data_IF_714308735541
#
_entry.id   IF_714308735541
#
_cell.length_a   1.000
_cell.length_b   1.000
_cell.length_c   1.000
_cell.angle_alpha   90.00
_cell.angle_beta   90.00
_cell.angle_gamma   90.00
#
_symmetry.space_group_name_H-M   'P 1'
#
loop_
_entity.id
_entity.type
_entity.pdbx_description
1 polymer ?
#
# COMPACT_ATOMS: atom_id res chain seq x y z
N UNK A 1 0.70 17.99 -13.17
CA UNK A 1 0.69 18.12 -11.65
C UNK A 1 0.63 19.40 -11.23
N UNK A 2 -1.03 19.70 -9.92
CA UNK A 2 -0.70 21.36 -9.81
C UNK A 2 -0.54 21.37 -8.54
N UNK A 3 0.11 22.49 -7.42
CA UNK A 3 0.45 22.50 -6.13
C UNK A 3 -0.22 24.29 -6.20
N UNK A 4 -1.36 24.18 -5.26
CA UNK A 4 -1.82 25.33 -4.61
C UNK A 4 -1.73 25.15 -2.95
N UNK A 5 -1.24 26.31 -2.73
CA UNK A 5 -1.05 26.64 -1.04
C UNK A 5 -2.28 27.34 -0.46
N UNK A 6 -2.73 27.31 1.04
CA UNK A 6 -3.02 28.08 1.83
C UNK A 6 -2.55 28.18 2.66
N UNK A 7 -3.13 29.15 3.91
CA UNK A 7 -2.43 29.84 5.47
C UNK A 7 -1.39 28.32 5.79
N UNK A 8 -2.26 27.46 6.04
CA UNK A 8 -2.18 26.35 7.16
C UNK A 8 -1.94 24.70 6.04
N UNK A 9 -2.12 24.39 4.90
CA UNK A 9 -2.11 23.34 3.99
C UNK A 9 -1.37 23.59 3.10
N UNK A 10 -1.19 22.27 2.09
CA UNK A 10 -1.19 22.24 0.49
C UNK A 10 -1.69 21.63 0.28
N UNK A 11 -1.92 20.99 -1.65
CA UNK A 11 -2.75 20.38 -1.83
C UNK A 11 -2.22 20.34 -3.45
N UNK A 12 -1.88 19.41 -3.76
CA UNK A 12 -1.29 18.87 -5.30
C UNK A 12 -2.45 17.91 -5.88
N UNK A 13 -2.52 17.74 -6.87
CA UNK A 13 -3.80 17.29 -8.10
C UNK A 13 -2.69 16.71 -8.81
N UNK A 14 -2.74 15.48 -8.85
CA UNK A 14 -2.31 14.73 -10.38
C UNK A 14 -2.76 14.08 -10.84
N UNK A 15 -3.66 14.75 -12.28
CA UNK A 15 -3.99 14.91 -13.09
C UNK A 15 -3.55 13.89 -14.60
N UNK A 16 -4.39 12.83 -14.76
CA UNK A 16 -3.89 11.73 -15.25
C UNK A 16 -4.71 11.45 -17.01
N UNK A 17 -5.54 12.72 -17.17
CA UNK A 17 -6.50 12.76 -18.27
C UNK A 17 -7.15 12.04 -18.56
N UNK A 18 -8.14 12.36 -19.38
CA UNK A 18 -9.84 11.17 -19.97
C UNK A 18 -9.56 10.44 -20.87
N UNK A 19 -7.81 10.12 -21.59
CA UNK A 19 -7.38 9.62 -22.80
C UNK A 19 -6.35 8.49 -22.19
N UNK A 20 -6.22 8.92 -20.63
CA UNK A 20 -5.35 7.79 -20.26
C UNK A 20 -3.83 8.01 -20.26
N UNK A 21 -3.08 7.73 -18.97
CA UNK A 21 -1.83 7.64 -18.93
C UNK A 21 -1.54 6.57 -18.69
N UNK A 22 -0.25 5.55 -19.74
CA UNK A 22 0.19 4.42 -19.02
C UNK A 22 1.26 4.73 -18.50
N UNK A 23 1.71 4.30 -16.83
CA UNK A 23 2.87 4.29 -16.08
C UNK A 23 3.85 2.89 -16.21
N UNK A 24 4.71 3.29 -15.93
CA UNK A 24 5.71 2.39 -16.59
C UNK A 24 5.78 0.63 -15.80
N UNK A 25 5.23 0.18 -14.93
CA UNK A 25 4.06 -0.60 -14.52
C UNK A 25 3.29 -1.33 -15.93
N UNK A 26 2.70 -0.41 -16.84
CA UNK A 26 2.00 -0.59 -18.07
C UNK A 26 0.53 -0.63 -17.54
N UNK A 27 0.22 -0.44 -16.65
CA UNK A 27 -0.88 0.13 -16.32
C UNK A 27 -1.50 1.21 -16.34
N UNK A 28 -2.79 0.91 -16.89
CA UNK A 28 -3.40 2.76 -17.71
C UNK A 28 -4.02 3.28 -16.81
N UNK A 29 -4.33 4.61 -16.15
CA UNK A 29 -4.48 5.30 -15.03
C UNK A 29 -5.41 6.56 -15.82
N UNK A 30 -6.34 7.06 -15.07
CA UNK A 30 -7.37 7.97 -15.80
C UNK A 30 -7.39 8.81 -14.26
N UNK A 31 -8.02 10.30 -14.84
CA UNK A 31 -9.03 10.64 -13.54
C UNK A 31 -7.98 11.41 -12.56
N UNK A 32 -7.94 11.86 -11.54
CA UNK A 32 -7.41 12.49 -11.07
C UNK A 32 -6.86 12.03 -9.25
N UNK A 33 -5.71 12.22 -9.17
CA UNK A 33 -5.46 11.81 -7.25
C UNK A 33 -5.15 12.68 -6.74
N UNK A 34 -6.01 13.39 -5.10
CA UNK A 34 -5.83 14.62 -4.90
C UNK A 34 -4.94 14.30 -3.87
N UNK A 35 -3.67 14.97 -3.12
CA UNK A 35 -3.37 14.39 -2.17
C UNK A 35 -3.14 16.19 -1.46
N UNK A 36 -3.40 16.20 -0.49
CA UNK A 36 -3.37 17.30 0.85
C UNK A 36 -2.52 16.80 1.98
N UNK A 37 -1.88 18.27 3.08
CA UNK A 37 -1.36 17.68 4.22
C UNK A 37 -0.72 19.35 4.54
N UNK A 38 -0.43 19.39 6.05
CA UNK A 38 -0.11 20.37 6.49
C UNK A 38 0.97 21.30 5.88
N UNK A 39 1.66 22.48 6.39
CA UNK A 39 2.59 23.18 5.69
C UNK A 39 3.63 22.99 7.02
N UNK A 40 3.37 22.31 8.06
CA UNK A 40 4.01 22.54 9.41
C UNK A 40 5.23 21.32 9.16
N UNK A 41 5.67 21.04 8.23
CA UNK A 41 6.86 20.06 8.25
C UNK A 41 7.89 20.02 9.22
N UNK A 42 7.86 20.42 10.52
CA UNK A 42 8.88 20.57 11.68
C UNK A 42 7.91 19.89 12.88
N UNK A 43 6.67 19.72 12.54
CA UNK A 43 5.78 18.97 13.46
C UNK A 43 6.57 17.53 13.59
N UNK A 44 6.74 16.99 14.79
CA UNK A 44 6.90 15.12 14.79
C UNK A 44 6.10 14.75 14.56
N UNK A 45 5.33 15.09 13.82
CA UNK A 45 4.15 14.04 13.16
C UNK A 45 3.29 14.74 11.94
N UNK A 46 3.62 14.24 10.97
CA UNK A 46 3.11 14.42 9.39
C UNK A 46 2.12 14.12 9.02
N UNK A 47 0.84 14.79 8.84
CA UNK A 47 -0.24 14.06 8.00
C UNK A 47 -0.30 14.64 6.59
N UNK A 48 -0.76 13.43 5.55
CA UNK A 48 -1.57 13.48 4.35
C UNK A 48 -2.14 12.85 3.94
N UNK A 49 -3.07 13.19 3.52
CA UNK A 49 -4.93 12.93 3.04
C UNK A 49 -4.50 12.90 1.49
N UNK A 50 -5.41 11.63 0.77
CA UNK A 50 -5.28 11.28 -0.57
C UNK A 50 -7.08 11.14 -0.59
N UNK A 51 -7.40 11.81 -1.57
CA UNK A 51 -8.44 11.38 -2.28
C UNK A 51 -8.84 10.95 -3.65
N UNK A 52 -9.83 10.50 -4.39
CA UNK A 52 -9.82 10.05 -5.50
C UNK A 52 -11.05 11.03 -6.63
N UNK A 53 -11.04 11.57 -7.46
CA UNK A 53 -11.69 12.22 -8.34
C UNK A 53 -11.78 11.29 -9.97
N UNK A 54 -12.69 10.68 -9.72
CA UNK A 54 -13.06 9.92 -10.98
C UNK A 54 -12.08 8.95 -11.48
N UNK A 55 -11.12 8.43 -10.48
CA UNK A 55 -9.87 7.70 -10.99
C UNK A 55 -9.75 6.59 -10.93
N UNK A 56 -9.23 6.05 -12.62
CA UNK A 56 -9.42 4.44 -12.55
C UNK A 56 -8.16 4.01 -12.51
N UNK A 57 -8.12 2.43 -12.81
CA UNK A 57 -6.91 1.70 -12.50
C UNK A 57 -6.96 0.43 -13.36
N UNK A 58 -6.45 0.35 -14.87
CA UNK A 58 -6.80 -0.40 -15.04
C UNK A 58 -8.28 -0.72 -15.98
N UNK A 59 -9.14 0.55 -15.79
CA UNK A 59 -10.20 0.37 -15.93
C UNK A 59 -11.13 0.62 -14.30
N UNK A 60 -10.29 0.24 -13.10
CA UNK A 60 -11.02 -0.04 -11.69
C UNK A 60 -11.32 0.71 -11.52
N UNK A 61 -12.37 1.71 -11.31
CA UNK A 61 -13.16 2.97 -10.27
C UNK A 61 -12.58 2.70 -8.95
N UNK A 62 -11.59 3.82 -8.60
CA UNK A 62 -11.25 3.94 -6.99
C UNK A 62 -11.81 4.77 -6.22
N UNK A 63 -12.77 4.69 -4.93
CA UNK A 63 -13.18 6.00 -4.50
C UNK A 63 -13.05 5.83 -3.10
N UNK A 64 -13.07 6.70 -2.32
CA UNK A 64 -12.81 6.76 -0.89
C UNK A 64 -11.49 7.76 -0.54
N UNK A 65 -10.78 7.38 0.83
CA UNK A 65 -9.53 7.96 1.38
C UNK A 65 -8.35 6.85 1.93
N UNK A 66 -7.33 8.15 1.75
CA UNK A 66 -6.14 7.14 2.81
C UNK A 66 -5.69 7.96 3.21
N UNK A 67 -5.77 8.37 4.75
CA UNK A 67 -4.65 9.04 5.60
C UNK A 67 -3.80 8.37 5.94
N UNK A 68 -2.29 9.25 6.24
CA UNK A 68 -1.30 8.79 6.40
C UNK A 68 -0.56 9.46 7.06
N UNK A 69 -0.27 9.41 8.60
CA UNK A 69 0.58 10.16 9.52
C UNK A 69 2.22 9.03 9.76
N UNK A 70 3.01 10.29 9.03
CA UNK A 70 4.34 9.70 9.69
C UNK A 70 4.81 10.61 10.12
N UNK A 71 5.75 9.88 10.77
CA UNK A 71 6.61 9.96 11.95
C UNK A 71 7.90 9.83 11.88
N UNK A 72 9.36 10.51 12.75
CA UNK A 72 10.41 9.96 12.47
C UNK A 72 10.82 9.42 14.04
N UNK A 73 10.54 7.88 14.24
CA UNK A 73 10.84 7.12 15.29
C UNK A 73 12.13 6.71 15.31
N UNK A 74 12.12 5.43 16.47
CA UNK A 74 12.94 4.29 16.79
C UNK A 74 11.77 3.61 16.94
N UNK A 75 11.98 2.26 16.57
CA UNK A 75 10.90 1.07 16.40
C UNK A 75 11.90 -0.16 16.52
N UNK A 76 11.29 -1.23 17.05
CA UNK A 76 11.97 -2.75 17.20
C UNK A 76 12.41 -3.56 15.97
N UNK A 77 11.69 -2.78 14.95
CA UNK A 77 12.22 -3.22 13.44
C UNK A 77 13.52 -2.71 13.19
N UNK A 78 13.36 -1.07 13.35
CA UNK A 78 15.03 -0.33 13.35
C UNK A 78 14.97 0.75 14.30
N UNK A 79 16.39 0.44 15.31
CA UNK A 79 15.91 1.27 16.26
C UNK A 79 16.79 2.34 16.12
N UNK A 80 17.51 2.85 15.27
CA UNK A 80 17.88 4.11 14.77
C UNK A 80 16.54 5.25 13.91
N UNK A 81 16.73 6.23 14.42
CA UNK A 81 15.37 6.88 14.02
C UNK A 81 15.06 6.93 12.40
N UNK A 82 13.97 6.48 12.04
CA UNK A 82 13.69 6.60 10.96
C UNK A 82 11.89 7.08 10.20
N UNK A 83 11.56 7.28 9.10
CA UNK A 83 10.14 7.45 8.66
C UNK A 83 9.40 6.18 8.78
N UNK A 84 8.51 6.24 9.83
CA UNK A 84 7.32 5.48 10.07
C UNK A 84 6.27 6.09 9.22
N UNK A 85 5.07 5.19 8.57
CA UNK A 85 4.23 5.83 8.24
C UNK A 85 2.94 4.89 8.39
N UNK A 86 2.17 5.51 9.63
CA UNK A 86 1.11 4.72 10.06
C UNK A 86 -0.43 4.83 8.91
N UNK A 87 -0.94 4.16 8.18
CA UNK A 87 -1.80 4.18 6.96
C UNK A 87 -3.22 3.97 7.36
N UNK A 88 -4.09 4.90 7.25
CA UNK A 88 -5.48 4.49 7.40
C UNK A 88 -5.91 3.80 6.07
N UNK A 89 -7.07 2.92 6.00
CA UNK A 89 -7.35 2.35 4.33
C UNK A 89 -8.60 2.43 5.31
N UNK A 90 -9.86 3.06 4.12
CA UNK A 90 -10.97 3.23 3.58
C UNK A 90 -11.27 3.45 2.23
N UNK A 91 -11.27 2.43 1.16
CA UNK A 91 -11.69 2.87 -0.35
C UNK A 91 -12.63 1.69 -0.79
N UNK A 92 -13.15 1.98 -1.80
CA UNK A 92 -14.11 0.70 -2.46
C UNK A 92 -13.67 0.98 -4.07
N UNK A 93 -13.45 -0.08 -4.86
CA UNK A 93 -13.35 -0.55 -5.81
C UNK A 93 -13.89 -1.09 -6.56
N UNK A 94 -14.53 -0.18 -7.36
CA UNK A 94 -15.37 -0.90 -8.36
C UNK A 94 -14.79 -1.91 -10.18
N UNK A 95 -15.14 -2.45 -10.41
CA UNK A 95 -14.61 -3.42 -11.43
C UNK A 95 -15.69 -3.04 -12.85
N UNK A 96 -15.09 -3.49 -13.79
CA UNK A 96 -15.88 -3.24 -15.16
C UNK A 96 -17.30 -3.77 -14.95
N UNK A 97 -17.04 -5.29 -14.33
CA UNK A 97 -18.33 -6.22 -14.09
C UNK A 97 -19.21 -5.49 -13.27
N UNK A 98 -19.37 -4.64 -12.60
CA UNK A 98 -20.16 -3.95 -11.50
C UNK A 98 -19.93 -4.52 -9.93
N UNK A 99 -19.02 -5.47 -9.78
CA UNK A 99 -18.53 -6.06 -8.74
C UNK A 99 -17.87 -4.67 -8.02
N UNK A 100 -18.34 -4.63 -6.97
CA UNK A 100 -17.30 -3.34 -5.79
C UNK A 100 -16.89 -4.39 -4.27
N UNK A 101 -15.65 -3.78 -4.21
CA UNK A 101 -15.06 -4.28 -2.77
C UNK A 101 -14.48 -2.89 -2.58
N UNK A 102 -15.08 -3.42 -1.00
CA UNK A 102 -14.87 -2.01 -0.23
C UNK A 102 -13.39 -2.73 0.97
N UNK A 103 -13.03 -1.84 1.30
CA UNK A 103 -11.47 -2.20 2.46
C UNK A 103 -11.18 -1.41 3.23
N UNK A 104 -11.78 -1.86 4.47
CA UNK A 104 -10.70 -0.69 5.46
C UNK A 104 -10.24 -1.46 6.75
N UNK A 105 -9.45 -0.53 7.27
CA UNK A 105 -8.05 -1.46 7.75
C UNK A 105 -6.77 -0.11 8.22
N UNK A 106 -5.60 -0.94 8.81
CA UNK A 106 -4.45 -0.39 9.19
C UNK A 106 -3.24 -0.62 8.60
N UNK A 107 -2.66 -0.47 8.05
CA UNK A 107 -1.05 -0.51 7.74
C UNK A 107 -0.26 0.71 8.40
N UNK A 108 0.89 -0.28 8.73
CA UNK A 108 2.11 0.21 9.35
C UNK A 108 3.39 -0.17 8.20
N UNK A 109 4.20 1.11 7.76
CA UNK A 109 4.87 0.98 6.69
C UNK A 109 6.27 1.49 7.01
N UNK A 110 7.07 0.87 7.49
CA UNK A 110 8.68 1.88 8.03
C UNK A 110 10.04 1.40 6.87
N UNK A 111 10.43 2.33 6.82
CA UNK A 111 11.85 2.60 5.88
C UNK A 111 12.96 2.17 6.72
N UNK A 112 13.17 0.82 6.45
CA UNK A 112 13.86 -0.06 7.70
C UNK A 112 15.51 0.16 7.25
N UNK A 113 15.86 0.76 5.52
CA UNK A 113 16.83 0.73 5.63
C UNK A 113 16.87 1.96 4.60
N UNK A 114 17.61 2.96 3.86
CA UNK A 114 17.96 3.81 2.99
C UNK A 114 17.40 5.00 3.57
N UNK A 115 17.16 5.05 4.89
CA UNK A 115 16.59 6.33 5.50
C UNK A 115 17.88 7.67 5.61
N UNK A 116 19.03 7.30 5.60
CA UNK A 116 20.27 8.06 5.57
C UNK A 116 20.63 8.60 4.55
N UNK A 117 20.01 7.56 3.29
CA UNK A 117 20.96 8.54 1.94
C UNK A 117 19.92 8.78 1.25
N UNK A 118 18.97 10.03 1.75
CA UNK A 118 17.52 10.31 1.11
C UNK A 118 18.09 10.37 -0.73
N UNK A 119 18.95 10.77 -1.46
CA UNK A 119 19.24 10.94 -3.16
C UNK A 119 19.63 9.66 -3.29
N UNK A 120 19.61 8.52 -2.67
CA UNK A 120 19.72 7.07 -3.60
C UNK A 120 18.39 6.50 -2.78
N UNK A 121 17.82 6.15 -3.78
CA UNK A 121 16.00 5.51 -3.37
C UNK A 121 16.37 3.91 -3.48
N UNK A 122 17.61 3.71 -4.38
CA UNK A 122 17.48 2.00 -4.77
C UNK A 122 17.89 0.85 -3.12
N UNK A 123 18.86 1.54 -2.47
CA UNK A 123 18.66 0.49 -1.08
C UNK A 123 18.02 0.75 -0.35
N UNK A 124 16.76 1.90 -0.51
CA UNK A 124 15.69 1.43 0.34
C UNK A 124 15.20 -0.16 0.66
N UNK A 125 14.74 0.07 1.95
CA UNK A 125 13.94 -1.38 2.09
C UNK A 125 12.98 -1.11 3.40
N UNK A 126 11.60 -1.65 2.11
CA UNK A 126 10.56 -0.87 3.23
C UNK A 126 10.29 -2.53 3.88
N UNK A 127 9.34 -2.48 5.38
CA UNK A 127 8.78 -3.00 6.31
C UNK A 127 7.75 -2.68 5.96
N UNK A 128 6.36 -3.47 6.38
CA UNK A 128 5.14 -3.66 5.77
C UNK A 128 4.37 -4.50 7.07
N UNK A 129 3.13 -3.89 8.47
CA UNK A 129 2.67 -4.69 8.86
C UNK A 129 0.94 -4.40 9.08
N UNK A 130 0.33 -4.66 9.23
CA UNK A 130 -0.68 -4.51 9.46
C UNK A 130 -1.95 -5.37 9.54
N UNK A 131 -3.69 -4.94 9.37
CA UNK A 131 -4.21 -6.28 8.67
C UNK A 131 -5.56 -4.97 8.39
N UNK A 132 -6.32 -5.74 7.56
CA UNK A 132 -7.37 -4.90 7.19
C UNK A 132 -8.88 -6.17 6.90
N UNK A 133 -9.79 -5.73 6.40
CA UNK A 133 -11.28 -6.16 6.12
C UNK A 133 -11.54 -6.11 4.27
N UNK A 134 -11.91 -6.83 3.47
CA UNK A 134 -12.22 -6.68 2.31
C UNK A 134 -14.07 -7.53 1.91
N UNK A 135 -14.34 -6.27 1.93
CA UNK A 135 -16.15 -6.90 1.91
C UNK A 135 -16.02 -6.52 0.35
N UNK A 136 -16.91 -7.58 -0.15
CA UNK A 136 -17.39 -7.92 -1.72
C UNK A 136 -18.46 -8.34 -1.66
N UNK A 137 -18.74 -8.81 -2.95
CA UNK A 137 -20.35 -9.35 -3.18
C UNK A 137 -20.56 -10.36 -3.29
N UNK A 138 -19.29 -11.27 -2.89
CA UNK A 138 -19.37 -12.89 -2.23
C UNK A 138 -19.66 -12.61 -0.85
N UNK A 139 -19.29 -12.27 0.31
CA UNK A 139 -18.92 -11.88 0.82
C UNK A 139 -17.63 -11.13 1.80
N UNK A 140 -17.05 -11.21 2.96
CA UNK A 140 -16.14 -10.34 3.92
C UNK A 140 -14.90 -11.56 3.71
N UNK A 141 -13.61 -10.85 3.94
CA UNK A 141 -12.89 -11.62 4.40
C UNK A 141 -11.34 -10.68 5.20
N UNK A 142 -11.07 -11.22 6.44
CA UNK A 142 -9.67 -10.46 6.84
C UNK A 142 -9.10 -11.14 5.94
N UNK A 143 -7.39 -10.07 6.13
CA UNK A 143 -6.33 -10.15 5.53
C UNK A 143 -5.35 -9.69 6.92
N UNK A 144 -4.40 -10.28 7.41
CA UNK A 144 -3.36 -9.87 8.27
C UNK A 144 -1.58 -10.21 7.83
N UNK A 145 -1.12 -9.40 7.90
CA UNK A 145 -0.14 -9.43 7.72
C UNK A 145 0.58 -10.52 8.74
N UNK A 146 1.14 -11.45 8.63
CA UNK A 146 2.19 -12.43 9.91
C UNK A 146 3.11 -11.96 10.09
N UNK A 147 3.85 -12.76 9.27
CA UNK A 147 5.16 -11.97 9.20
C UNK A 147 5.85 -11.05 9.06
N UNK A 148 6.31 -9.79 9.39
CA UNK A 148 6.61 -8.72 8.20
C UNK A 148 6.62 -8.65 6.59
N UNK A 149 5.94 -7.79 5.58
CA UNK A 149 5.87 -7.86 4.49
C UNK A 149 7.27 -7.27 3.92
N UNK A 150 8.36 -7.55 3.13
CA UNK A 150 9.28 -6.90 2.84
C UNK A 150 9.53 -6.38 1.43
N UNK A 151 9.73 -5.26 1.31
CA UNK A 151 10.32 -4.58 0.14
C UNK A 151 11.29 -3.99 -0.52
N UNK A 152 12.22 -4.58 -1.21
CA UNK A 152 13.30 -3.76 -1.49
C UNK A 152 13.12 -3.16 -2.48
N UNK A 153 13.34 -1.86 -2.92
CA UNK A 153 13.40 -1.26 -4.01
C UNK A 153 13.99 -1.43 -5.12
N UNK A 154 14.99 -2.02 -5.15
CA UNK A 154 14.82 -3.51 -6.05
C UNK A 154 14.74 -3.86 -6.93
N UNK A 155 13.66 -4.65 -6.20
CA UNK A 155 12.34 -5.92 -5.86
C UNK A 155 11.05 -5.04 -6.44
N UNK A 156 10.77 -5.93 -7.80
CA UNK A 156 9.70 -5.98 -8.42
C UNK A 156 8.43 -6.37 -7.39
N UNK A 157 8.51 -7.19 -6.55
CA UNK A 157 8.00 -8.48 -5.63
C UNK A 157 8.05 -8.06 -4.45
N UNK A 158 7.29 -8.57 -3.66
CA UNK A 158 7.43 -8.66 -2.10
C UNK A 158 8.43 -9.65 -2.20
N UNK A 159 9.91 -9.37 -1.66
CA UNK A 159 10.83 -10.27 -0.97
C UNK A 159 10.71 -11.16 0.17
N UNK A 160 10.14 -10.97 0.97
CA UNK A 160 9.87 -11.55 2.03
C UNK A 160 8.31 -11.26 2.91
N UNK A 161 8.27 -12.22 3.66
CA UNK A 161 7.31 -12.09 5.07
C UNK A 161 5.90 -12.71 4.44
N UNK A 162 4.81 -12.97 5.60
CA UNK A 162 3.46 -13.93 5.03
C UNK A 162 2.11 -12.82 5.28
N UNK A 163 1.36 -13.24 4.56
CA UNK A 163 0.12 -12.44 4.68
C UNK A 163 -1.21 -13.66 4.60
N UNK A 164 -1.74 -13.42 5.70
CA UNK A 164 -3.18 -14.52 5.85
C UNK A 164 -4.33 -13.72 5.43
N UNK A 165 -4.82 -14.65 4.70
CA UNK A 165 -6.57 -14.24 4.23
C UNK A 165 -7.23 -15.22 5.23
N UNK A 166 -8.48 -14.64 5.89
CA UNK A 166 -9.17 -15.50 6.63
C UNK A 166 -10.98 -15.36 6.18
N UNK A 167 -11.73 -16.41 5.69
CA UNK A 167 -13.09 -16.15 5.97
C UNK A 167 -13.75 -17.01 6.73
N UNK A 168 -14.89 -17.07 7.54
CA UNK A 168 -15.25 -17.80 8.39
C UNK A 168 -14.31 -18.85 9.23
N UNK A 169 -14.31 -20.12 8.67
CA UNK A 169 -13.50 -21.15 8.78
C UNK A 169 -12.54 -21.43 8.04
N UNK A 170 -12.05 -20.60 6.65
CA UNK A 170 -11.11 -21.09 5.80
C UNK A 170 -10.00 -19.76 5.92
N UNK A 171 -9.11 -20.39 5.50
CA UNK A 171 -7.66 -19.44 5.79
C UNK A 171 -6.92 -20.04 4.46
N UNK A 172 -6.01 -18.89 4.14
CA UNK A 172 -4.97 -19.06 2.68
C UNK A 172 -3.75 -18.03 3.34
N UNK A 173 -2.84 -18.78 3.03
CA UNK A 173 -1.88 -17.81 3.59
C UNK A 173 -0.26 -17.55 2.53
N UNK A 174 -0.45 -17.08 2.50
CA UNK A 174 0.61 -16.29 1.35
C UNK A 174 1.88 -16.21 2.08
N UNK A 175 2.64 -17.14 1.52
CA UNK A 175 4.65 -17.10 1.93
C UNK A 175 5.47 -16.72 1.08
N UNK A 176 6.01 -15.40 1.43
CA UNK A 176 7.10 -14.97 0.39
C UNK A 176 8.63 -15.32 0.39
N UNK A 177 8.60 -15.68 1.31
CA UNK A 177 10.62 -16.12 1.40
C UNK A 177 10.58 -15.93 2.66
N UNK A 178 12.08 -15.51 2.52
CA UNK A 178 13.10 -15.09 3.23
C UNK A 178 13.94 -14.31 3.27
N UNK A 179 13.54 -12.99 1.70
CA UNK A 179 14.45 -12.12 1.00
C UNK A 179 15.17 -12.47 -0.40
N UNK A 180 14.83 -13.36 -1.29
CA UNK A 180 15.61 -13.96 -2.40
C UNK A 180 14.67 -12.63 -3.09
N UNK A 181 14.05 -12.21 -3.27
CA UNK A 181 13.25 -10.99 -4.23
C UNK A 181 13.00 -11.99 -5.99
N UNK A 182 12.55 -13.18 -5.42
CA UNK A 182 11.83 -14.47 -6.72
C UNK A 182 10.72 -14.23 -6.52
N UNK A 183 9.94 -14.16 -8.12
CA UNK A 183 8.44 -13.91 -8.59
C UNK A 183 7.67 -15.37 -7.96
N UNK A 184 8.00 -16.13 -7.05
CA UNK A 184 7.08 -17.02 -6.32
C UNK A 184 6.78 -16.93 -5.00
N UNK A 185 5.66 -17.01 -4.55
CA UNK A 185 4.95 -17.32 -3.10
C UNK A 185 4.90 -18.34 -2.82
N UNK A 186 4.39 -19.24 -1.89
CA UNK A 186 3.65 -20.64 -1.11
C UNK A 186 2.61 -19.99 -1.23
N UNK A 187 1.31 -20.72 -1.58
CA UNK A 187 0.12 -20.88 -0.76
C UNK A 187 -0.49 -22.04 -0.36
N UNK A 188 -0.73 -21.70 1.30
CA UNK A 188 -1.30 -22.30 1.79
C UNK A 188 -2.23 -22.54 1.72
N UNK A 189 -3.83 -23.68 1.87
CA UNK A 189 -4.97 -23.28 2.23
C UNK A 189 -5.42 -24.17 3.00
N UNK A 190 -6.12 -23.53 4.31
CA UNK A 190 -6.60 -24.18 5.11
C UNK A 190 -5.52 -25.42 6.23
N UNK A 191 -4.21 -24.94 5.78
CA UNK A 191 -2.94 -25.91 6.23
C UNK A 191 -2.85 -26.57 5.49
N UNK A 192 -2.95 -26.96 4.46
CA UNK A 192 -2.65 -28.13 3.76
C UNK A 192 -1.34 -28.42 2.79
N UNK A 193 -1.24 -28.87 2.04
CA UNK A 193 0.48 -28.76 1.34
C UNK A 193 0.17 -27.59 0.68
N UNK A 194 1.71 -26.54 1.17
CA UNK A 194 1.72 -25.86 0.23
C UNK A 194 2.36 -26.10 -1.53
N UNK A 195 1.71 -24.74 -1.80
CA UNK A 195 1.47 -24.68 -3.54
C UNK A 195 2.15 -23.72 -3.88
N UNK A 196 3.30 -23.46 -4.99
CA UNK A 196 3.96 -22.14 -5.54
C UNK A 196 2.93 -21.46 -6.51
N UNK A 197 2.93 -20.09 -6.55
CA UNK A 197 2.51 -19.33 -7.34
C UNK A 197 3.02 -18.45 -7.56
N UNK A 198 2.77 -17.82 -8.95
CA UNK A 198 3.77 -17.28 -9.67
C UNK A 198 2.48 -15.12 -9.16
N UNK A 199 4.08 -14.72 -9.13
CA UNK A 199 3.66 -13.18 -8.47
C UNK A 199 3.65 -12.41 -9.97
N UNK A 200 2.32 -11.67 -10.52
CA UNK A 200 2.34 -10.89 -11.38
C UNK A 200 1.52 -9.55 -11.09
#
# INVERSE_FOLDING_TARGET
>A
MTTTFTDATWTSVIEFGESGCTLNSGAVVTGQIIVSGSLDFDAASYEVDYTFNNFYHNNRHVEGNRHVTFTWESTTAQPEAHTVANIDIDFTVTYPNGNEYHRTGHRIRELIDGYDTPFNWTDNVYQVTGNWTTTGPNGSWTTTIGTPLVWYATCPYIGAGTLTLSTGNNTATLDYGDGTCDYFAQLTVNGGTPTTVLLN
#
